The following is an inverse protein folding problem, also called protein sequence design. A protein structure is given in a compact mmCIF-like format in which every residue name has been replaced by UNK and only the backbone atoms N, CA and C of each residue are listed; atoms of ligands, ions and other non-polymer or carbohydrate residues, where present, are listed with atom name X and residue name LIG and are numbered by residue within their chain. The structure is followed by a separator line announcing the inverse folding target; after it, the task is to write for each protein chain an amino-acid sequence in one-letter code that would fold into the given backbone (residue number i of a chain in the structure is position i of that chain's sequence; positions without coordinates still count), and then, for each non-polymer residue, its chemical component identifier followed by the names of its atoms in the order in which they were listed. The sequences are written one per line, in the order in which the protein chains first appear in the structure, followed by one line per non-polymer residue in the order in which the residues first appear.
data_IF_211737671359
#
_entry.id   IF_211737671359
#
_cell.length_a   1.000
_cell.length_b   1.000
_cell.length_c   1.000
_cell.angle_alpha   90.00
_cell.angle_beta   90.00
_cell.angle_gamma   90.00
#
_symmetry.space_group_name_H-M   'P 1'
#
loop_
_entity.id
_entity.type
_entity.pdbx_description
1 polymer ?
#
# COMPACT_ATOMS: atom_id res chain seq x y z
N UNK A 1 -40.99 -0.09 39.26
CA UNK A 1 -40.65 -1.66 38.09
C UNK A 1 -39.26 -0.95 37.58
N UNK A 2 -38.40 -1.54 37.69
CA UNK A 2 -37.11 -0.36 36.49
C UNK A 2 -37.12 -1.16 35.52
N UNK A 3 -37.12 -0.57 34.21
CA UNK A 3 -37.35 -0.77 32.73
C UNK A 3 -35.96 -0.48 32.50
N UNK A 4 -34.98 -1.73 32.06
CA UNK A 4 -34.03 -1.83 31.75
C UNK A 4 -34.16 -1.13 30.62
N UNK A 5 -33.48 -0.34 29.69
CA UNK A 5 -33.60 0.28 28.44
C UNK A 5 -32.20 -0.43 28.32
N UNK A 6 -31.61 -1.55 27.40
CA UNK A 6 -31.04 -1.71 27.04
C UNK A 6 -30.88 -1.92 25.50
N UNK A 7 -29.78 -1.63 24.48
CA UNK A 7 -29.80 -2.12 23.42
C UNK A 7 -30.16 -0.25 22.55
N UNK A 8 -29.34 -0.01 21.21
CA UNK A 8 -28.04 -0.88 20.33
C UNK A 8 -26.87 -0.03 19.86
N UNK A 9 -25.31 0.06 20.76
CA UNK A 9 -24.72 0.56 19.98
C UNK A 9 -24.00 0.07 18.68
N UNK A 10 -24.66 0.75 18.02
CA UNK A 10 -24.20 0.91 16.06
C UNK A 10 -22.56 0.51 15.99
N UNK A 11 -22.09 -0.39 16.65
CA UNK A 11 -20.34 -0.62 15.96
C UNK A 11 -20.93 -0.65 14.54
N UNK A 12 -20.74 0.47 13.57
CA UNK A 12 -20.25 0.52 12.45
C UNK A 12 -18.93 0.23 12.14
N UNK A 13 -18.67 -1.35 12.19
CA UNK A 13 -17.98 -1.72 11.36
C UNK A 13 -17.62 -0.69 10.09
N UNK A 14 -16.66 -0.08 9.89
CA UNK A 14 -15.88 0.72 8.97
C UNK A 14 -15.11 -0.87 8.20
N UNK A 15 -15.54 -0.56 6.62
CA UNK A 15 -14.85 -1.33 5.53
C UNK A 15 -13.37 -1.22 5.84
N UNK A 16 -12.77 -2.74 6.17
CA UNK A 16 -11.27 -2.08 6.51
C UNK A 16 -10.75 -2.03 5.32
N UNK A 17 -10.13 -0.86 4.82
CA UNK A 17 -9.25 -0.49 3.84
C UNK A 17 -8.03 -1.04 4.38
N UNK A 18 -7.30 -1.30 3.47
CA UNK A 18 -5.65 -1.74 3.89
C UNK A 18 -4.93 -0.90 3.91
N UNK A 19 -3.72 -0.66 5.09
CA UNK A 19 -3.22 0.69 4.91
C UNK A 19 -1.90 0.16 4.99
N UNK A 20 -0.89 1.07 5.21
CA UNK A 20 0.58 1.14 5.01
C UNK A 20 1.07 2.70 5.98
N UNK A 21 2.09 2.55 6.86
CA UNK A 21 2.71 3.72 7.08
C UNK A 21 3.78 3.41 6.37
N UNK A 22 4.35 4.86 5.27
CA UNK A 22 5.63 4.46 4.77
C UNK A 22 6.55 5.38 5.23
N UNK A 23 8.04 4.68 5.29
CA UNK A 23 9.12 5.92 6.11
C UNK A 23 10.07 6.04 5.43
N UNK A 24 10.36 7.37 4.20
CA UNK A 24 11.49 7.38 3.54
C UNK A 24 12.44 8.25 4.76
N UNK A 25 13.42 6.88 5.14
CA UNK A 25 14.15 7.25 5.85
C UNK A 25 15.37 7.58 5.20
N UNK A 26 15.71 7.90 3.75
CA UNK A 26 16.65 8.34 3.23
C UNK A 26 16.78 9.50 3.16
N UNK A 27 17.61 10.41 2.37
CA UNK A 27 18.04 12.09 1.86
C UNK A 27 17.37 12.54 0.55
N UNK A 28 16.77 11.31 0.11
CA UNK A 28 16.47 11.41 -1.70
C UNK A 28 14.74 11.74 -1.39
N UNK A 29 14.17 12.26 -2.45
CA UNK A 29 12.67 12.22 -2.94
C UNK A 29 12.68 10.67 -3.22
N UNK A 30 11.85 9.94 -3.26
CA UNK A 30 10.94 8.57 -3.55
C UNK A 30 9.92 8.33 -3.95
N UNK A 31 10.27 8.18 -5.04
CA UNK A 31 8.55 7.13 -5.54
C UNK A 31 8.39 5.15 -5.04
N UNK A 32 7.45 5.73 -4.04
CA UNK A 32 6.73 4.60 -3.89
C UNK A 32 5.57 3.64 -5.17
N UNK A 33 5.66 2.54 -4.82
CA UNK A 33 4.52 1.80 -6.32
C UNK A 33 4.55 0.67 -4.86
N UNK A 34 2.47 0.94 -4.89
CA UNK A 34 2.44 -0.18 -4.25
C UNK A 34 1.62 -1.32 -4.83
N UNK A 35 1.75 -2.64 -4.72
CA UNK A 35 1.40 -3.93 -5.70
C UNK A 35 0.39 -4.76 -4.65
N UNK A 36 -0.78 -4.88 -4.91
CA UNK A 36 -1.41 -5.66 -4.45
C UNK A 36 -1.49 -7.50 -5.12
N UNK A 37 -1.57 -8.60 -3.88
CA UNK A 37 -1.56 -9.75 -4.07
C UNK A 37 -2.44 -10.31 -5.49
N UNK A 38 -3.29 -9.34 -5.37
CA UNK A 38 -4.56 -10.08 -6.34
C UNK A 38 -4.01 -9.44 -8.15
N UNK A 39 -3.13 -9.22 -8.15
CA UNK A 39 -2.66 -8.06 -9.21
C UNK A 39 -2.63 -6.53 -9.28
N UNK A 40 -3.30 -5.71 -8.08
CA UNK A 40 -3.62 -4.43 -7.92
C UNK A 40 -2.64 -3.41 -8.14
N UNK A 41 -2.54 -2.49 -8.53
CA UNK A 41 -1.49 -1.33 -9.00
C UNK A 41 -2.32 -0.10 -8.52
N UNK A 42 -1.80 1.00 -7.16
CA UNK A 42 -1.77 1.49 -6.37
C UNK A 42 -0.91 3.06 -7.25
N UNK A 43 -1.86 3.92 -7.25
CA UNK A 43 -0.90 5.36 -7.46
C UNK A 43 0.24 5.56 -6.91
N UNK A 44 1.11 6.23 -7.94
CA UNK A 44 2.84 6.00 -7.16
C UNK A 44 2.48 7.52 -6.37
N UNK A 45 3.24 7.46 -5.01
CA UNK A 45 3.08 8.15 -3.95
C UNK A 45 4.80 8.73 -3.77
N UNK A 46 4.87 9.93 -4.45
CA UNK A 46 6.19 10.67 -3.92
C UNK A 46 6.47 10.98 -2.30
N UNK A 47 7.29 10.96 -1.76
CA UNK A 47 7.51 11.10 -0.33
C UNK A 47 9.21 11.68 -0.51
N UNK A 48 9.54 12.90 0.47
CA UNK A 48 10.44 13.70 0.51
C UNK A 48 11.16 13.06 1.20
N UNK A 49 12.43 13.12 1.49
CA UNK A 49 13.74 12.48 2.33
C UNK A 49 13.35 12.81 3.72
N UNK A 50 13.02 12.04 4.77
CA UNK A 50 12.98 12.17 6.41
C UNK A 50 11.30 12.18 6.15
N UNK A 51 10.78 11.86 5.50
CA UNK A 51 9.45 12.23 5.96
C UNK A 51 8.45 10.79 5.69
N UNK A 52 7.39 10.63 6.23
CA UNK A 52 6.36 9.56 6.54
C UNK A 52 5.15 9.92 6.32
N UNK A 53 4.43 8.61 5.22
CA UNK A 53 3.45 9.11 4.98
C UNK A 53 2.30 7.93 5.34
N UNK A 54 1.04 8.21 5.49
CA UNK A 54 -0.07 7.10 5.69
C UNK A 54 -0.67 6.77 4.44
N UNK A 55 -0.69 5.94 4.12
CA UNK A 55 -1.68 5.32 2.56
C UNK A 55 -2.34 4.16 3.00
N UNK A 56 -3.50 4.72 2.28
CA UNK A 56 -4.82 3.62 2.44
C UNK A 56 -5.15 3.07 0.92
N UNK A 57 -5.59 1.47 0.80
CA UNK A 57 -6.10 1.80 -0.60
C UNK A 57 -7.21 2.39 -0.85
N UNK A 58 -8.02 2.75 0.26
CA UNK A 58 -9.70 3.68 0.00
C UNK A 58 -9.08 4.81 -0.82
N UNK A 59 -8.60 5.51 -0.06
CA UNK A 59 -8.27 6.98 -0.49
C UNK A 59 -7.63 7.12 -1.71
N UNK A 60 -6.89 6.33 -2.10
CA UNK A 60 -5.67 6.58 -3.31
C UNK A 60 -6.43 5.45 -4.16
N UNK A 61 -7.87 4.88 -4.36
CA UNK A 61 -8.11 3.75 -5.18
C UNK A 61 -7.43 3.13 -6.28
N UNK A 62 -7.96 1.51 -6.56
CA UNK A 62 -7.21 1.22 -7.54
C UNK A 62 -6.70 1.88 -8.77
N UNK A 63 -5.73 1.86 -9.28
CA UNK A 63 -5.04 2.28 -10.30
C UNK A 63 -5.75 0.98 -11.58
N UNK A 64 -5.87 0.82 -12.53
CA UNK A 64 -6.62 -0.06 -13.62
C UNK A 64 -5.53 -0.88 -14.01
N UNK A 65 -4.88 -1.76 -13.83
CA UNK A 65 -4.44 -2.80 -14.36
C UNK A 65 -5.04 -2.64 -16.11
N UNK A 66 -4.75 -2.12 -17.14
CA UNK A 66 -4.81 -2.13 -18.15
C UNK A 66 -3.57 -2.83 -18.95
N UNK A 67 -3.75 -4.37 -19.69
CA UNK A 67 -3.14 -5.07 -20.02
C UNK A 67 -2.64 -4.75 -21.69
N UNK A 68 -1.61 -5.00 -22.46
CA UNK A 68 -1.52 -4.09 -23.37
C UNK A 68 -3.16 -3.93 -24.35
N UNK A 69 -3.61 -5.05 -24.16
CA UNK A 69 -5.02 -4.90 -24.68
C UNK A 69 -6.09 -3.89 -24.03
N UNK A 70 -5.70 -3.48 -22.70
CA UNK A 70 -6.43 -2.36 -22.18
C UNK A 70 -7.59 -3.29 -21.28
N UNK A 71 -7.33 -4.53 -21.29
CA UNK A 71 -7.97 -5.16 -19.99
C UNK A 71 -7.87 -5.13 -18.40
N UNK A 72 -8.37 -5.73 -17.49
CA UNK A 72 -8.47 -5.59 -15.84
C UNK A 72 -7.98 -6.76 -16.36
N UNK A 73 -6.43 -6.55 -16.09
CA UNK A 73 -5.86 -7.75 -15.42
C UNK A 73 -5.74 -8.19 -14.29
N UNK A 74 -6.69 -8.15 -13.28
CA UNK A 74 -6.82 -8.17 -11.90
C UNK A 74 -7.44 -9.91 -11.75
N UNK A 75 -6.86 -10.35 -10.68
CA UNK A 75 -7.56 -11.66 -10.01
C UNK A 75 -8.35 -11.59 -9.45
N UNK A 76 -9.81 -11.33 -9.38
CA UNK A 76 -11.07 -11.26 -8.44
C UNK A 76 -10.50 -12.40 -7.54
N UNK A 77 -10.20 -13.84 -7.77
CA UNK A 77 -10.55 -15.19 -6.52
C UNK A 77 -9.09 -14.77 -5.78
N UNK A 78 -8.21 -13.49 -5.74
CA UNK A 78 -7.00 -12.94 -4.86
C UNK A 78 -7.59 -12.28 -3.95
N UNK A 79 -6.98 -11.76 -2.95
CA UNK A 79 -6.96 -10.82 -2.23
C UNK A 79 -5.54 -9.65 -2.70
N UNK A 80 -6.11 -8.56 -2.44
CA UNK A 80 -5.81 -7.21 -2.65
C UNK A 80 -4.24 -7.45 -1.50
N UNK A 81 -4.35 -7.95 0.04
CA UNK A 81 -3.35 -8.31 0.40
C UNK A 81 -2.75 -9.51 0.60
N UNK A 82 -1.17 -9.77 0.88
CA UNK A 82 -0.16 -9.09 1.40
C UNK A 82 0.33 -7.87 -0.49
N UNK A 83 0.63 -6.75 0.51
CA UNK A 83 0.88 -5.88 -0.62
C UNK A 83 2.70 -6.53 -1.15
N UNK A 84 3.23 -5.85 -1.86
CA UNK A 84 4.64 -5.36 -2.55
C UNK A 84 4.89 -3.76 -2.67
N UNK A 85 6.17 -3.63 -1.61
CA UNK A 85 5.72 -2.24 -1.93
C UNK A 85 7.22 -1.73 -2.54
N UNK A 86 7.47 -1.07 -3.32
CA UNK A 86 8.89 -0.94 -4.45
C UNK A 86 9.02 0.43 -3.99
N UNK A 87 9.90 0.69 -3.88
CA UNK A 87 10.62 2.10 -3.70
C UNK A 87 11.51 2.35 -5.03
N UNK A 88 12.02 3.34 -5.36
CA UNK A 88 12.24 4.38 -6.46
C UNK A 88 12.82 5.33 -6.12
N UNK A 89 13.77 5.73 -6.99
CA UNK A 89 13.80 7.42 -7.07
C UNK A 89 13.39 7.99 -7.71
N UNK A 90 12.72 9.54 -7.09
CA UNK A 90 11.73 9.89 -8.04
C UNK A 90 12.22 10.89 -9.23
N UNK A 91 13.65 10.93 -9.27
CA UNK A 91 14.87 11.56 -10.57
C UNK A 91 14.29 10.85 -11.81
N UNK A 92 14.79 9.83 -11.32
CA UNK A 92 15.30 8.57 -12.78
C UNK A 92 14.15 7.32 -12.88
N UNK A 93 13.64 7.44 -11.43
CA UNK A 93 12.28 6.27 -11.23
C UNK A 93 13.14 5.09 -11.16
N UNK A 94 14.81 5.01 -10.89
CA UNK A 94 15.42 4.36 -10.86
C UNK A 94 15.62 3.11 -9.35
N UNK A 95 15.32 1.29 -9.53
CA UNK A 95 14.88 0.90 -8.42
C UNK A 95 16.23 1.03 -7.14
N UNK A 96 15.59 1.15 -6.05
CA UNK A 96 16.42 1.30 -4.66
C UNK A 96 15.86 0.18 -4.04
N UNK A 97 14.55 -0.32 -3.24
CA UNK A 97 14.58 -1.44 -2.75
C UNK A 97 12.99 -1.88 -2.96
N UNK A 98 12.54 -3.15 -2.19
CA UNK A 98 11.43 -3.93 -2.53
C UNK A 98 11.29 -5.07 -1.23
N UNK A 99 10.40 -4.38 -0.92
CA UNK A 99 9.68 -4.93 0.37
C UNK A 99 8.39 -6.10 -0.50
N UNK A 100 8.42 -7.50 -0.03
CA UNK A 100 7.33 -8.50 -0.45
C UNK A 100 6.31 -8.51 0.64
N UNK A 101 5.04 -9.28 0.73
CA UNK A 101 4.01 -10.02 1.80
C UNK A 101 4.30 -9.45 3.01
N UNK A 102 3.80 -7.74 2.72
CA UNK A 102 3.92 -6.69 3.34
C UNK A 102 2.03 -6.84 3.66
N UNK A 103 1.98 -7.02 5.47
CA UNK A 103 0.98 -6.69 5.58
C UNK A 103 -0.40 -5.64 5.95
N UNK A 104 -1.51 -5.29 5.83
CA UNK A 104 -2.27 -4.43 6.09
C UNK A 104 -1.95 -3.95 8.11
N UNK A 105 -1.66 -2.46 7.86
CA UNK A 105 -1.37 -1.53 9.31
C UNK A 105 0.27 -2.07 9.19
N UNK A 106 0.92 -2.72 8.23
CA UNK A 106 2.92 -2.57 8.31
C UNK A 106 3.25 -1.09 8.16
N UNK A 107 3.92 -0.76 9.01
CA UNK A 107 5.49 -0.05 8.83
C UNK A 107 6.27 -0.27 7.73
N UNK A 108 6.63 0.26 6.77
CA UNK A 108 7.82 -0.06 5.45
C UNK A 108 8.69 0.94 5.26
N UNK A 109 9.64 0.34 5.89
CA UNK A 109 10.78 1.73 5.81
C UNK A 109 11.87 1.55 4.62
N UNK A 110 12.55 2.54 3.73
CA UNK A 110 12.96 2.31 2.69
C UNK A 110 14.26 1.74 2.43
N UNK A 111 14.94 1.93 3.53
CA UNK A 111 16.43 1.32 3.83
C UNK A 111 16.22 -0.50 4.56
N UNK A 112 14.95 -0.80 5.08
CA UNK A 112 14.44 -1.79 5.57
C UNK A 112 14.23 -3.01 4.78
N UNK A 113 13.76 -2.47 3.37
CA UNK A 113 13.27 -3.85 2.37
C UNK A 113 14.39 -4.37 1.44
N UNK A 114 14.14 -5.35 1.42
CA UNK A 114 15.49 -6.13 0.43
C UNK A 114 15.97 -5.53 -1.01
N UNK A 115 16.93 -4.69 -1.08
CA UNK A 115 17.57 -4.01 -2.04
C UNK A 115 18.17 -5.56 -3.16
N UNK A 116 17.25 -5.42 -4.54
CA UNK A 116 17.71 -6.47 -5.21
C UNK A 116 19.37 -6.52 -5.64
N UNK A 117 20.25 -7.80 -4.48
CA UNK A 117 21.16 -8.33 -4.93
C UNK A 117 20.98 -9.06 -6.20
N UNK A 118 20.78 -8.51 -7.25
CA UNK A 118 21.53 -9.81 -8.03
C UNK A 118 22.44 -10.01 -7.80
N UNK A 119 23.02 -11.65 -7.89
CA UNK A 119 24.43 -11.97 -8.06
C UNK A 119 24.66 -13.05 -9.47
#
# INVERSE_FOLDING_TARGET
MKRFLLFLSLFVSTLHAGSLTLINDTKYEMEVVIEGNDGSVFPVITIPGGQTERWDDNSFGHSRFLNKEGQENRNKNLTVTPYTVIWRLAKDQEFYSRCFAVRTGATVTANLCKQNTEK
#
